data_IF_956801098588
#
_entry.id   IF_956801098588
#
_cell.length_a   1.000
_cell.length_b   1.000
_cell.length_c   1.000
_cell.angle_alpha   90.00
_cell.angle_beta   90.00
_cell.angle_gamma   90.00
#
_symmetry.space_group_name_H-M   'P 1'
#
loop_
_entity.id
_entity.type
_entity.pdbx_description
1 polymer ?
#
# COMPACT_ATOMS: atom_id res chain seq x y z
N UNK A 1 8.98 12.82 20.37
CA UNK A 1 9.24 12.16 18.86
C UNK A 1 10.09 11.65 18.71
N UNK A 2 10.44 10.72 18.32
CA UNK A 2 11.57 9.89 18.03
C UNK A 2 12.31 10.59 16.75
N UNK A 3 13.41 11.12 16.84
CA UNK A 3 13.63 11.60 14.87
C UNK A 3 13.95 11.36 14.35
N UNK A 4 14.12 9.88 14.86
CA UNK A 4 15.05 8.90 13.78
C UNK A 4 13.89 7.87 13.27
N UNK A 5 12.63 8.04 13.09
CA UNK A 5 11.29 7.26 12.28
C UNK A 5 10.50 8.07 11.70
N UNK A 6 10.71 7.47 10.70
CA UNK A 6 9.12 8.03 9.56
C UNK A 6 8.44 6.97 9.35
N UNK A 7 7.04 7.22 9.54
CA UNK A 7 5.89 6.62 9.55
C UNK A 7 5.03 7.37 8.75
N UNK A 8 4.00 6.16 8.08
CA UNK A 8 2.86 6.62 7.12
C UNK A 8 3.50 7.29 5.47
N UNK A 9 4.70 6.94 5.22
CA UNK A 9 5.34 7.90 4.03
C UNK A 9 5.11 7.50 2.77
N UNK A 10 4.17 6.02 2.55
CA UNK A 10 3.44 5.75 1.53
C UNK A 10 2.40 7.08 1.67
N UNK A 11 2.06 7.50 2.00
CA UNK A 11 1.09 9.04 2.06
C UNK A 11 1.09 10.03 1.54
N UNK A 12 2.67 10.39 1.28
CA UNK A 12 3.46 10.88 1.06
C UNK A 12 4.68 10.96 -0.33
N UNK A 13 4.08 9.46 -0.91
CA UNK A 13 4.64 9.43 -2.19
C UNK A 13 3.88 10.12 -3.35
N UNK A 14 5.07 10.86 -4.18
CA UNK A 14 4.82 11.70 -5.57
C UNK A 14 4.80 12.84 -4.81
N UNK A 15 4.33 13.46 -3.39
CA UNK A 15 4.45 14.70 -3.61
C UNK A 15 5.98 15.81 -3.31
N UNK A 16 5.69 16.50 -3.90
CA UNK A 16 7.15 17.48 -3.78
C UNK A 16 6.86 18.33 -2.34
N UNK A 17 7.28 17.87 -1.31
CA UNK A 17 7.26 18.58 -0.25
C UNK A 17 7.70 19.89 0.15
N UNK A 18 8.96 19.87 -0.40
CA UNK A 18 9.85 20.84 -0.66
C UNK A 18 10.97 21.54 0.90
N UNK A 19 10.50 22.56 1.46
CA UNK A 19 11.49 23.25 2.81
C UNK A 19 10.85 22.08 3.56
N UNK A 20 9.83 21.60 3.57
CA UNK A 20 8.96 20.61 4.74
C UNK A 20 9.53 19.98 5.49
N UNK A 21 10.99 19.07 4.43
CA UNK A 21 11.48 18.29 4.82
C UNK A 21 13.25 18.80 5.03
N UNK A 22 13.06 19.94 5.00
CA UNK A 22 14.74 20.59 5.25
C UNK A 22 15.69 19.86 6.25
N UNK A 23 14.78 18.89 7.39
CA UNK A 23 15.60 18.38 8.46
C UNK A 23 15.35 17.00 7.91
N UNK A 24 16.54 16.55 7.26
CA UNK A 24 16.64 14.81 6.86
C UNK A 24 16.91 14.08 7.97
N UNK A 25 16.15 13.27 8.36
CA UNK A 25 16.45 12.10 9.04
C UNK A 25 17.38 11.67 8.69
N UNK A 26 18.50 11.67 10.12
CA UNK A 26 20.21 10.88 10.28
C UNK A 26 19.66 9.72 10.59
N UNK A 27 19.86 8.20 10.50
CA UNK A 27 19.86 6.81 10.60
C UNK A 27 21.04 6.89 11.75
N UNK A 28 21.09 6.40 12.60
CA UNK A 28 21.82 6.25 13.70
C UNK A 28 23.55 5.80 12.79
N UNK A 29 23.52 5.27 12.12
CA UNK A 29 24.74 5.43 10.69
C UNK A 29 24.49 6.55 10.18
N UNK A 30 25.63 7.49 9.89
CA UNK A 30 25.32 8.82 9.52
C UNK A 30 25.44 8.82 7.87
N UNK A 31 25.34 7.39 7.49
CA UNK A 31 25.39 7.55 6.09
C UNK A 31 24.20 7.14 5.62
N UNK A 32 23.19 6.52 6.36
CA UNK A 32 22.08 6.40 6.21
C UNK A 32 21.07 7.97 6.29
N UNK A 33 20.74 8.76 4.94
CA UNK A 33 20.11 10.10 5.30
C UNK A 33 18.60 9.99 4.22
N UNK A 34 17.51 10.41 4.70
CA UNK A 34 16.16 10.12 4.32
C UNK A 34 15.56 11.79 4.22
N UNK A 35 15.31 12.19 3.07
CA UNK A 35 14.96 13.75 2.67
C UNK A 35 13.33 13.63 1.77
N UNK A 36 12.89 12.55 1.33
CA UNK A 36 11.59 12.61 1.45
C UNK A 36 11.22 11.28 1.31
N UNK A 37 9.36 11.08 0.87
CA UNK A 37 9.52 9.56 0.91
C UNK A 37 9.50 8.29 0.35
N UNK A 38 10.28 9.23 -0.90
CA UNK A 38 10.68 8.08 -2.18
C UNK A 38 12.10 7.37 -1.36
N UNK A 39 12.73 8.09 -0.52
CA UNK A 39 13.76 7.77 0.28
C UNK A 39 13.66 6.73 1.21
N UNK A 40 12.58 7.03 2.00
CA UNK A 40 12.05 5.94 3.00
C UNK A 40 11.53 4.35 2.19
N UNK A 41 11.01 5.29 1.29
CA UNK A 41 10.75 4.02 0.12
C UNK A 41 11.79 2.89 -0.07
N UNK A 42 12.57 3.59 -0.33
CA UNK A 42 13.69 2.66 -1.35
C UNK A 42 14.30 2.51 -0.16
N UNK A 43 14.59 2.65 1.41
CA UNK A 43 15.14 1.87 2.46
C UNK A 43 14.56 0.64 2.61
N UNK A 44 13.09 1.11 2.89
CA UNK A 44 12.19 -0.18 2.88
C UNK A 44 12.29 -1.07 2.41
N UNK A 45 12.28 -1.34 1.06
CA UNK A 45 12.05 -2.14 0.00
C UNK A 45 13.43 -3.00 0.26
N UNK A 46 14.85 -2.40 0.49
CA UNK A 46 15.91 -2.59 0.71
C UNK A 46 15.79 -3.47 1.56
N UNK A 47 15.40 -3.12 2.54
CA UNK A 47 15.24 -3.95 4.01
C UNK A 47 14.24 -5.25 3.83
N UNK A 48 12.71 -5.13 2.85
CA UNK A 48 12.11 -6.34 2.70
C UNK A 48 12.91 -7.19 1.41
N UNK A 49 13.62 -6.72 0.40
CA UNK A 49 14.01 -7.87 -0.32
C UNK A 49 15.35 -8.91 0.38
N UNK A 50 16.12 -8.12 1.52
CA UNK A 50 16.65 -9.10 2.32
C UNK A 50 16.49 -10.04 3.13
N UNK A 51 15.06 -9.67 4.19
CA UNK A 51 14.48 -10.31 4.33
C UNK A 51 13.63 -11.41 3.66
N UNK A 52 13.21 -11.14 2.35
CA UNK A 52 13.16 -12.36 1.22
C UNK A 52 13.67 -13.03 0.60
N UNK A 53 15.17 -12.46 0.47
CA UNK A 53 16.29 -13.52 0.57
C UNK A 53 16.65 -14.34 0.96
N UNK A 54 16.82 -13.76 2.29
CA UNK A 54 17.58 -14.58 3.24
C UNK A 54 16.41 -15.62 3.71
N UNK A 55 15.01 -15.79 3.89
CA UNK A 55 14.08 -16.39 4.07
C UNK A 55 13.96 -17.58 2.90
N UNK A 56 14.19 -17.12 1.90
CA UNK A 56 14.56 -18.13 0.35
C UNK A 56 15.86 -19.08 0.81
N UNK A 57 16.93 -18.53 0.85
CA UNK A 57 18.16 -19.38 1.19
C UNK A 57 17.96 -20.20 2.38
N UNK A 58 17.52 -20.01 3.70
CA UNK A 58 16.75 -20.62 4.49
C UNK A 58 16.40 -21.62 4.42
N UNK A 59 15.28 -21.47 3.53
CA UNK A 59 14.46 -22.78 3.12
C UNK A 59 15.27 -23.48 2.45
N UNK A 60 16.09 -23.23 1.27
CA UNK A 60 16.37 -23.67 0.20
C UNK A 60 15.71 -23.96 -0.64
N UNK A 61 14.83 -22.90 -1.18
CA UNK A 61 13.90 -22.17 -2.63
C UNK A 61 14.50 -21.93 -3.47
N UNK A 62 13.97 -21.69 -4.97
CA UNK A 62 14.75 -21.25 -5.83
C UNK A 62 15.09 -19.83 -5.45
N UNK A 63 16.39 -19.43 -6.30
CA UNK A 63 17.17 -18.03 -5.80
C UNK A 63 16.19 -16.83 -6.84
N UNK A 64 16.16 -17.82 -8.20
CA UNK A 64 14.92 -16.87 -9.05
C UNK A 64 14.07 -15.97 -8.81
N UNK A 65 14.13 -14.88 -7.57
CA UNK A 65 12.74 -14.57 -7.13
C UNK A 65 11.82 -13.58 -8.43
N UNK A 66 11.14 -13.37 -8.16
CA UNK A 66 9.63 -12.60 -9.02
C UNK A 66 8.69 -11.96 -7.93
N UNK A 67 9.05 -10.53 -8.38
CA UNK A 67 8.18 -9.54 -7.47
C UNK A 67 7.25 -9.26 -8.21
N UNK A 68 5.61 -9.24 -7.54
CA UNK A 68 4.50 -8.43 -7.98
C UNK A 68 4.20 -7.88 -6.71
N UNK A 69 3.71 -6.76 -6.84
CA UNK A 69 3.66 -5.34 -6.12
C UNK A 69 2.15 -5.02 -6.45
N UNK A 70 1.54 -5.19 -5.41
CA UNK A 70 0.04 -4.49 -5.46
C UNK A 70 0.22 -2.61 -5.49
N UNK A 71 -0.86 -1.63 -6.14
CA UNK A 71 -0.65 -0.38 -5.95
C UNK A 71 -1.82 0.24 -5.90
N UNK A 72 -2.46 0.98 -5.05
CA UNK A 72 -3.49 1.68 -5.16
C UNK A 72 -4.29 2.33 -6.04
N UNK A 73 -5.08 1.83 -6.50
CA UNK A 73 -6.12 2.04 -8.07
C UNK A 73 -5.79 4.00 -8.40
N UNK A 74 -5.97 4.21 -6.71
CA UNK A 74 -6.03 5.97 -6.78
C UNK A 74 -4.78 6.97 -6.90
N UNK A 75 -3.45 5.54 -6.87
CA UNK A 75 -2.38 6.42 -7.14
C UNK A 75 -2.19 6.99 -8.63
N UNK A 76 -1.62 8.60 -8.20
CA UNK A 76 -1.48 9.18 -9.29
C UNK A 76 -0.05 9.41 -9.93
N UNK A 77 0.21 9.36 -11.40
CA UNK A 77 1.06 9.36 -12.16
C UNK A 77 2.29 9.05 -11.12
N UNK A 78 2.46 10.43 -10.77
CA UNK A 78 4.16 10.80 -9.67
C UNK A 78 4.57 9.74 -8.84
N UNK A 79 3.28 9.10 -8.21
CA UNK A 79 3.24 8.01 -6.98
C UNK A 79 3.75 7.31 -7.54
N UNK A 80 2.81 6.23 -8.34
CA UNK A 80 3.20 5.24 -9.22
C UNK A 80 4.61 5.49 -9.51
N UNK A 81 5.28 5.97 -10.20
CA UNK A 81 6.67 6.77 -10.78
C UNK A 81 7.78 6.53 -9.74
N UNK A 82 7.25 6.77 -8.56
CA UNK A 82 8.31 7.28 -7.10
C UNK A 82 8.45 5.68 -6.98
N UNK A 83 7.26 4.93 -6.18
CA UNK A 83 7.26 3.17 -6.08
C UNK A 83 8.07 2.46 -7.01
N UNK A 84 7.83 2.53 -8.12
CA UNK A 84 8.32 2.01 -9.52
C UNK A 84 10.22 2.10 -9.12
N UNK A 85 10.26 3.79 -9.21
CA UNK A 85 11.83 3.63 -9.27
C UNK A 85 12.60 3.05 -7.87
N UNK A 86 11.87 3.05 -6.73
CA UNK A 86 12.31 2.46 -5.80
C UNK A 86 12.32 1.40 -5.60
N UNK A 87 11.49 0.22 -6.37
CA UNK A 87 11.75 -1.26 -6.74
C UNK A 87 12.60 -1.21 -7.97
N UNK A 88 13.00 -0.21 -8.89
CA UNK A 88 14.29 -0.17 -9.66
C UNK A 88 15.39 0.01 -8.72
N UNK A 89 14.91 0.72 -7.86
CA UNK A 89 16.88 1.06 -7.04
C UNK A 89 17.39 0.06 -6.76
N UNK A 90 16.33 -0.67 -5.99
CA UNK A 90 16.98 -1.86 -4.87
C UNK A 90 16.95 -3.38 -6.18
N UNK A 91 16.94 -3.12 -7.48
CA UNK A 91 16.94 -4.25 -8.72
C UNK A 91 15.84 -5.56 -8.19
N UNK A 92 15.08 -5.06 -7.67
CA UNK A 92 13.31 -5.71 -7.36
C UNK A 92 13.28 -6.11 -9.07
N UNK A 93 13.19 -6.82 -9.70
CA UNK A 93 12.42 -7.38 -11.24
C UNK A 93 10.94 -7.05 -11.60
N UNK A 94 10.29 -5.85 -11.51
CA UNK A 94 9.12 -5.50 -11.70
C UNK A 94 8.86 -5.02 -13.36
N UNK A 95 8.26 -5.68 -13.69
CA UNK A 95 7.47 -5.69 -15.27
C UNK A 95 6.45 -5.18 -15.19
N UNK A 96 6.02 -4.78 -16.07
CA UNK A 96 4.87 -4.00 -16.09
C UNK A 96 3.59 -4.91 -15.95
N UNK A 97 3.32 -6.36 -16.05
CA UNK A 97 2.89 -7.37 -15.70
C UNK A 97 2.75 -7.46 -14.05
N UNK A 98 3.99 -7.14 -13.12
CA UNK A 98 4.29 -7.37 -12.25
C UNK A 98 3.43 -6.13 -11.47
N UNK A 99 3.03 -5.17 -11.73
CA UNK A 99 1.85 -4.49 -11.13
C UNK A 99 0.64 -4.86 -11.18
N UNK A 100 0.18 -4.69 -10.04
CA UNK A 100 -1.61 -4.82 -10.27
C UNK A 100 -2.70 -4.11 -9.11
N UNK A 101 -3.54 -3.16 -9.35
CA UNK A 101 -4.05 -2.47 -8.64
C UNK A 101 -4.53 -3.35 -7.42
N UNK A 102 -4.81 -2.25 -6.58
CA UNK A 102 -5.06 -3.27 -5.30
C UNK A 102 -6.48 -3.64 -5.14
N UNK A 103 -7.76 -3.46 -5.84
CA UNK A 103 -8.85 -3.94 -5.86
C UNK A 103 -8.68 -4.69 -7.30
N UNK A 104 -8.21 -5.12 -7.77
CA UNK A 104 -7.89 -6.39 -8.79
C UNK A 104 -7.39 -7.26 -7.71
N UNK A 105 -6.61 -7.03 -7.52
CA UNK A 105 -5.57 -8.11 -6.28
C UNK A 105 -6.47 -8.46 -5.14
N UNK A 106 -7.32 -7.65 -4.54
CA UNK A 106 -8.57 -8.47 -3.78
C UNK A 106 -9.33 -9.11 -4.78
N UNK A 107 -10.06 -8.88 -5.79
CA UNK A 107 -10.69 -9.36 -6.73
C UNK A 107 -10.40 -11.44 -7.37
N UNK A 108 -9.05 -11.01 -7.30
CA UNK A 108 -8.59 -12.18 -8.05
C UNK A 108 -8.27 -13.18 -6.63
N UNK A 109 -7.82 -12.44 -5.22
CA UNK A 109 -7.94 -13.33 -4.03
C UNK A 109 -9.19 -13.88 -3.70
N UNK A 110 -10.16 -13.10 -3.52
CA UNK A 110 -11.56 -13.77 -3.53
C UNK A 110 -12.16 -14.69 -4.53
N UNK A 111 -11.41 -14.76 -5.52
CA UNK A 111 -11.44 -16.36 -6.70
C UNK A 111 -11.04 -16.72 -5.99
N UNK A 112 -9.88 -16.99 -5.78
CA UNK A 112 -8.95 -18.18 -5.31
C UNK A 112 -9.75 -18.37 -3.64
N UNK A 113 -9.36 -17.58 -3.16
CA UNK A 113 -10.69 -18.21 -1.65
C UNK A 113 -11.71 -18.86 -2.14
N UNK A 114 -12.61 -18.81 -2.76
CA UNK A 114 -13.85 -19.37 -3.16
C UNK A 114 -13.69 -20.33 -3.90
N UNK A 115 -12.48 -20.62 -4.53
CA UNK A 115 -11.69 -22.03 -5.31
C UNK A 115 -11.44 -23.17 -4.40
N UNK A 116 -10.57 -22.77 -3.71
CA UNK A 116 -10.11 -23.38 -2.18
C UNK A 116 -11.39 -23.70 -1.27
N UNK A 117 -12.62 -22.86 -0.85
CA UNK A 117 -13.57 -23.29 0.25
C UNK A 117 -14.60 -24.40 -0.67
N UNK A 118 -14.35 -24.49 -2.23
CA UNK A 118 -15.24 -25.08 -3.16
C UNK A 118 -16.42 -24.65 -3.08
N UNK A 119 -16.40 -23.10 -3.08
CA UNK A 119 -17.54 -22.33 -3.60
C UNK A 119 -17.52 -21.22 -4.60
N UNK A 120 -17.70 -22.18 -5.92
CA UNK A 120 -17.41 -21.48 -7.20
C UNK A 120 -18.23 -20.29 -7.30
N UNK A 121 -17.40 -19.16 -7.31
CA UNK A 121 -17.69 -17.98 -7.91
C UNK A 121 -18.43 -18.47 -9.60
N UNK A 122 -19.62 -18.45 -9.71
CA UNK A 122 -20.37 -18.43 -11.35
C UNK A 122 -20.45 -16.64 -11.57
N UNK A 123 -19.33 -17.01 -12.51
CA UNK A 123 -19.45 -15.12 -13.39
C UNK A 123 -19.88 -15.84 -14.54
N UNK A 124 -21.70 -15.07 -14.92
CA UNK A 124 -22.23 -15.22 -16.15
C UNK A 124 -21.57 -15.08 -17.50
N UNK A 125 -21.52 -15.68 -18.39
CA UNK A 125 -20.72 -15.67 -19.35
C UNK A 125 -21.11 -14.57 -20.37
N UNK A 126 -22.59 -13.98 -20.38
CA UNK A 126 -23.78 -13.23 -21.41
C UNK A 126 -23.63 -12.09 -20.69
N UNK A 127 -23.02 -11.44 -19.12
CA UNK A 127 -23.46 -10.27 -18.39
C UNK A 127 -22.14 -9.92 -17.54
N UNK A 128 -21.13 -9.13 -18.25
CA UNK A 128 -20.21 -8.49 -17.26
C UNK A 128 -20.69 -7.88 -16.07
N UNK A 129 -20.79 -8.52 -15.07
CA UNK A 129 -20.85 -8.08 -13.06
C UNK A 129 -19.99 -6.82 -13.10
N UNK A 130 -20.53 -5.95 -11.89
CA UNK A 130 -19.83 -5.10 -11.68
C UNK A 130 -19.83 -5.35 -10.01
N UNK A 131 -18.66 -4.90 -9.48
CA UNK A 131 -18.26 -5.63 -8.20
C UNK A 131 -17.96 -4.09 -7.50
N UNK A 132 -18.10 -3.87 -6.86
CA UNK A 132 -17.33 -2.49 -5.75
C UNK A 132 -16.74 -3.13 -4.91
N UNK A 133 -15.31 -2.26 -5.09
CA UNK A 133 -14.32 -2.96 -3.73
C UNK A 133 -14.40 -1.64 -2.64
N UNK A 134 -14.30 -1.59 -1.54
CA UNK A 134 -14.31 -1.22 -0.67
C UNK A 134 -12.80 -0.93 0.13
N UNK A 135 -12.04 -0.43 -0.05
CA UNK A 135 -10.34 -0.79 0.88
C UNK A 135 -10.24 0.37 1.93
N UNK A 136 -10.77 0.08 3.17
CA UNK A 136 -10.81 1.07 4.26
C UNK A 136 -9.56 0.65 4.65
N UNK A 137 -8.19 1.41 4.75
CA UNK A 137 -6.60 1.17 5.01
C UNK A 137 -6.20 1.49 6.60
N UNK A 138 -5.20 2.05 7.09
CA UNK A 138 -4.58 2.34 7.86
C UNK A 138 -4.42 3.88 7.57
N UNK A 139 -4.20 3.87 6.37
CA UNK A 139 -4.17 5.91 5.66
C UNK A 139 -4.90 6.28 4.68
N UNK A 140 -5.61 5.52 3.93
CA UNK A 140 -6.35 5.34 3.24
C UNK A 140 -7.54 4.93 2.68
N UNK A 141 -8.90 5.51 2.05
CA UNK A 141 -10.01 5.17 1.71
C UNK A 141 -10.21 5.10 0.39
N UNK A 142 -9.87 3.82 -0.12
CA UNK A 142 -9.94 3.40 -1.90
C UNK A 142 -11.49 2.80 -1.58
N UNK A 143 -12.24 3.23 -3.00
CA UNK A 143 -13.20 2.58 -3.44
C UNK A 143 -13.41 2.51 -4.97
N UNK A 144 -13.10 1.32 -5.03
CA UNK A 144 -13.47 0.96 -6.88
C UNK A 144 -14.48 0.24 -7.21
N UNK A 145 -14.99 0.41 -8.60
CA UNK A 145 -16.06 -0.73 -9.63
C UNK A 145 -15.45 -0.85 -10.34
N UNK A 146 -15.61 -2.21 -10.21
CA UNK A 146 -14.95 -3.25 -11.47
C UNK A 146 -15.79 -4.09 -12.00
N UNK A 147 -15.33 -4.33 -13.56
CA UNK A 147 -16.29 -4.62 -14.77
C UNK A 147 -15.98 -6.44 -14.33
N UNK A 148 -15.83 -7.26 -14.41
CA UNK A 148 -15.24 -8.60 -14.03
C UNK A 148 -16.10 -9.38 -15.44
N UNK A 149 -14.99 -10.19 -15.81
CA UNK A 149 -15.50 -11.09 -17.14
C UNK A 149 -15.06 -12.24 -17.63
N UNK A 150 -15.21 -13.11 -18.33
CA UNK A 150 -14.56 -14.33 -18.65
C UNK A 150 -14.14 -14.29 -20.11
N UNK A 151 -12.78 -14.27 -20.38
CA UNK A 151 -12.18 -14.60 -21.66
C UNK A 151 -11.45 -15.81 -22.29
N UNK A 152 -10.70 -15.81 -22.81
CA UNK A 152 -9.75 -17.08 -23.32
C UNK A 152 -8.75 -17.00 -22.37
N UNK A 153 -8.04 -15.72 -21.58
CA UNK A 153 -7.48 -16.36 -21.26
C UNK A 153 -7.63 -16.93 -19.23
N UNK A 154 -9.60 -16.38 -18.93
CA UNK A 154 -10.17 -17.20 -17.81
C UNK A 154 -10.23 -15.58 -17.30
N UNK A 155 -10.98 -15.75 -16.21
CA UNK A 155 -11.59 -14.50 -15.48
C UNK A 155 -10.49 -13.20 -15.45
N UNK A 156 -10.82 -12.00 -15.37
CA UNK A 156 -10.64 -10.37 -15.83
C UNK A 156 -11.02 -9.55 -14.77
N UNK A 157 -10.95 -8.78 -14.72
CA UNK A 157 -11.50 -7.77 -13.95
C UNK A 157 -11.05 -6.43 -14.69
N UNK A 158 -11.55 -5.30 -14.97
CA UNK A 158 -11.00 -3.93 -15.47
C UNK A 158 -11.87 -2.64 -14.46
N UNK A 159 -10.80 -1.93 -14.07
CA UNK A 159 -11.42 -0.84 -13.36
C UNK A 159 -12.51 0.26 -14.10
N UNK A 160 -13.99 0.33 -13.48
CA UNK A 160 -14.69 1.00 -14.54
C UNK A 160 -14.20 2.61 -13.90
N UNK A 161 -14.31 2.58 -12.04
CA UNK A 161 -14.43 3.99 -11.92
C UNK A 161 -12.86 3.56 -10.39
N UNK A 162 -12.64 4.71 -10.15
CA UNK A 162 -11.80 4.67 -8.76
C UNK A 162 -12.22 6.10 -7.96
N UNK A 163 -12.22 5.92 -7.10
CA UNK A 163 -12.33 7.28 -6.44
C UNK A 163 -10.64 7.96 -6.37
N UNK A 164 -11.23 9.45 -5.61
CA UNK A 164 -9.70 10.24 -6.05
C UNK A 164 -9.06 9.68 -4.87
N UNK A 165 -7.53 9.63 -4.85
CA UNK A 165 -6.99 9.63 -3.11
C UNK A 165 -6.98 10.33 -2.55
N UNK A 166 -7.61 9.73 -1.33
CA UNK A 166 -8.12 10.31 -0.38
C UNK A 166 -7.33 9.97 0.81
N UNK A 167 -6.86 10.66 1.85
CA UNK A 167 -6.00 10.62 2.96
C UNK A 167 -6.57 10.51 4.15
N UNK A 168 -8.03 9.38 4.10
CA UNK A 168 -8.73 8.79 5.14
C UNK A 168 -8.49 7.48 5.31
N UNK A 169 -8.15 7.34 7.06
CA UNK A 169 -7.99 5.48 7.22
C UNK A 169 -8.18 5.82 8.86
N UNK A 170 -8.01 4.32 9.58
CA UNK A 170 -7.59 4.06 11.06
C UNK A 170 -6.75 4.98 11.61
N UNK A 171 -5.96 5.48 10.63
CA UNK A 171 -4.76 6.46 11.92
C UNK A 171 -5.82 7.59 12.22
N UNK A 172 -6.94 8.19 11.08
CA UNK A 172 -7.61 8.97 11.32
C UNK A 172 -8.32 9.09 12.47
N UNK A 173 -9.14 8.06 12.42
CA UNK A 173 -9.96 7.52 13.65
C UNK A 173 -9.09 7.25 15.06
N UNK A 174 -8.09 6.70 14.78
CA UNK A 174 -6.92 6.54 15.95
C UNK A 174 -6.51 8.19 17.09
N UNK A 175 -6.36 9.16 15.80
CA UNK A 175 -6.36 10.60 16.35
C UNK A 175 -7.47 11.15 16.82
N UNK A 176 -8.40 10.84 16.08
CA UNK A 176 -9.97 10.85 16.79
C UNK A 176 -10.30 11.00 18.02
N UNK A 177 -10.22 9.41 18.33
CA UNK A 177 -10.22 8.84 19.01
C UNK A 177 -9.21 9.21 20.41
N UNK A 178 -7.97 9.53 19.94
CA UNK A 178 -6.99 9.89 21.26
C UNK A 178 -7.11 11.46 21.51
N UNK A 179 -7.73 12.50 20.57
CA UNK A 179 -6.83 13.59 20.63
C UNK A 179 -8.80 14.41 21.32
N UNK A 180 -10.03 13.60 20.56
CA UNK A 180 -11.30 14.32 21.12
C UNK A 180 -11.87 13.36 21.93
N UNK A 181 -11.48 12.27 22.43
CA UNK A 181 -12.42 11.58 23.89
C UNK A 181 -10.97 11.57 24.78
N UNK A 182 -10.43 10.53 24.36
CA UNK A 182 -9.34 10.25 25.64
C UNK A 182 -8.16 11.40 26.48
N UNK A 183 -7.95 12.28 25.55
CA UNK A 183 -7.14 13.37 25.80
C UNK A 183 -8.33 14.46 26.99
N UNK A 184 -9.15 14.85 26.42
CA UNK A 184 -9.74 15.20 27.18
C UNK A 184 -10.21 14.88 28.59
N UNK A 185 -10.55 13.65 28.64
CA UNK A 185 -11.10 12.40 29.56
C UNK A 185 -9.67 13.04 30.47
N UNK A 186 -8.18 12.29 29.84
CA UNK A 186 -7.14 12.44 30.87
C UNK A 186 -6.95 13.89 31.59
N UNK A 187 -6.96 14.87 30.73
CA UNK A 187 -7.01 16.23 31.48
C UNK A 187 -8.07 16.63 32.61
N UNK A 188 -9.37 15.91 32.15
CA UNK A 188 -10.23 16.44 33.34
C UNK A 188 -10.20 15.74 34.91
N UNK A 189 -9.75 14.09 34.63
CA UNK A 189 -9.13 13.44 35.70
C UNK A 189 -8.23 13.86 36.40
N UNK A 190 -6.90 14.26 35.67
CA UNK A 190 -5.61 15.13 36.63
C UNK A 190 -6.22 16.52 36.76
N UNK A 191 -7.32 16.94 36.70
CA UNK A 191 -7.13 18.27 36.54
C UNK A 191 -6.32 19.36 35.92
N UNK A 192 -6.13 19.08 35.24
CA UNK A 192 -5.58 20.06 34.08
C UNK A 192 -5.97 21.02 33.11
N UNK A 193 -5.71 21.90 33.46
CA UNK A 193 -6.47 23.02 32.42
C UNK A 193 -6.19 22.74 30.82
N UNK A 194 -7.05 23.22 30.03
CA UNK A 194 -6.60 22.94 28.88
C UNK A 194 -5.79 24.11 27.86
#
# INVERSE_FOLDING_TARGET
>A
KNKDVWYSFKMELGEDLGAKYCNSILGKDKSVRIQNAKDATILFFRFLKKEIESYVEQKGLCQNIKYAVSIPASFEANQRRDLVDALISNQMDVSKQSLIDEPNAAFLNYIHESEMNNEAVVIPKDINPKMLVFDFGAGTCDISILEIGVDYKGVYSKNLSISKFEKLGGNDIDRYIAYEILYPELLSHNHLDM
#
